data_IF_803102450285
#
_entry.id   IF_803102450285
#
_cell.length_a   1.000
_cell.length_b   1.000
_cell.length_c   1.000
_cell.angle_alpha   90.00
_cell.angle_beta   90.00
_cell.angle_gamma   90.00
#
_symmetry.space_group_name_H-M   'P 1'
#
loop_
_entity.id
_entity.type
_entity.pdbx_description
1 polymer ?
#
# COMPACT_ATOMS: atom_id res chain seq x y z
N UNK A 1 25.81 23.51 15.56
CA UNK A 1 25.60 23.22 14.49
C UNK A 1 25.30 22.06 14.25
N UNK A 2 24.19 21.59 13.73
CA UNK A 2 23.64 20.00 13.94
C UNK A 2 23.84 19.64 12.34
N UNK A 3 24.93 18.66 12.65
CA UNK A 3 24.79 17.85 11.02
C UNK A 3 23.80 17.48 10.71
N UNK A 4 23.01 17.36 9.52
CA UNK A 4 22.29 16.46 9.16
C UNK A 4 23.25 15.49 8.66
N UNK A 5 22.68 13.92 9.57
CA UNK A 5 23.41 13.15 8.67
C UNK A 5 22.46 12.75 7.62
N UNK A 6 23.19 12.98 6.70
CA UNK A 6 22.43 12.32 5.22
C UNK A 6 22.57 11.01 5.04
N UNK A 7 21.47 9.75 5.23
CA UNK A 7 22.29 8.39 5.15
C UNK A 7 23.37 8.32 4.00
N UNK A 8 24.10 7.59 4.26
CA UNK A 8 25.04 6.78 3.05
C UNK A 8 24.52 6.34 1.70
N UNK A 9 23.47 6.01 2.00
CA UNK A 9 22.86 5.66 0.73
C UNK A 9 21.34 5.81 0.85
N UNK A 10 21.00 6.71 -0.58
CA UNK A 10 20.20 7.30 -0.95
C UNK A 10 18.68 5.86 -1.42
N UNK A 11 18.05 6.15 -0.47
CA UNK A 11 16.41 5.21 -1.25
C UNK A 11 16.07 5.88 -1.94
N UNK A 12 15.90 5.07 -3.33
CA UNK A 12 15.76 5.45 -4.26
C UNK A 12 14.21 5.11 -4.01
N UNK A 13 12.89 5.85 -4.57
CA UNK A 13 11.69 5.71 -4.33
C UNK A 13 10.59 6.08 -5.79
N UNK A 14 10.67 5.02 -6.53
CA UNK A 14 9.66 5.11 -7.67
C UNK A 14 8.20 5.16 -7.74
N UNK A 15 7.43 6.67 -7.96
CA UNK A 15 6.23 6.38 -7.95
C UNK A 15 5.43 5.56 -8.46
N UNK A 16 4.64 4.34 -9.13
CA UNK A 16 3.96 3.46 -9.58
C UNK A 16 2.74 3.73 -9.42
N UNK A 17 2.12 3.80 -8.98
CA UNK A 17 0.40 4.68 -8.64
C UNK A 17 0.03 5.82 -7.61
N UNK A 18 -0.59 6.52 -8.35
CA UNK A 18 -1.22 7.21 -7.31
C UNK A 18 -2.54 7.14 -6.88
N UNK A 19 -3.24 6.20 -7.12
CA UNK A 19 -4.69 5.62 -6.26
C UNK A 19 -6.01 6.84 -6.25
N UNK A 20 -5.45 7.65 -7.23
CA UNK A 20 -6.49 9.18 -7.57
C UNK A 20 -6.53 9.37 -9.04
N UNK A 21 -6.47 7.98 -9.91
CA UNK A 21 -6.34 8.90 -11.33
C UNK A 21 -7.48 8.87 -12.05
N UNK A 22 -8.30 8.80 -11.61
CA UNK A 22 -9.93 9.43 -11.77
C UNK A 22 -10.06 10.39 -11.18
N UNK A 23 -10.71 11.92 -11.91
CA UNK A 23 -11.07 13.37 -11.72
C UNK A 23 -12.02 12.95 -10.55
N UNK A 24 -12.13 13.20 -9.46
CA UNK A 24 -12.81 13.18 -8.16
C UNK A 24 -13.60 12.28 -7.80
N UNK A 25 -12.73 10.60 -7.77
CA UNK A 25 -12.77 9.68 -7.50
C UNK A 25 -12.89 9.65 -6.01
N UNK A 26 -11.85 10.69 -4.95
CA UNK A 26 -11.97 10.61 -3.31
C UNK A 26 -13.30 11.94 -3.63
N UNK A 27 -13.90 12.67 -3.96
CA UNK A 27 -14.24 13.62 -3.56
C UNK A 27 -14.17 14.24 -2.43
N UNK A 28 -15.25 14.72 -1.36
CA UNK A 28 -15.28 15.36 -0.35
C UNK A 28 -15.38 13.94 0.52
N UNK A 29 -15.20 13.08 0.56
CA UNK A 29 -15.11 12.52 1.73
C UNK A 29 -14.35 12.44 2.72
N UNK A 30 -14.67 12.44 4.26
CA UNK A 30 -13.73 12.42 4.97
C UNK A 30 -13.10 11.31 5.63
N UNK A 31 -11.72 11.36 5.61
CA UNK A 31 -10.80 9.90 6.12
C UNK A 31 -10.95 9.89 7.59
N UNK A 32 -11.07 8.70 7.92
CA UNK A 32 -11.53 8.30 9.34
C UNK A 32 -10.25 7.56 9.97
N UNK A 33 -9.82 6.81 8.92
CA UNK A 33 -8.80 6.13 9.51
C UNK A 33 -7.40 6.09 8.03
N UNK A 34 -6.44 6.06 8.09
CA UNK A 34 -5.12 5.65 7.49
C UNK A 34 -4.42 4.34 7.78
N UNK A 35 -4.37 3.25 6.37
CA UNK A 35 -2.98 2.23 6.87
C UNK A 35 -1.70 2.65 6.10
N UNK A 36 -0.88 2.33 6.32
CA UNK A 36 0.50 2.49 5.28
C UNK A 36 0.79 0.84 5.70
N UNK A 37 0.98 0.26 4.63
CA UNK A 37 1.46 -0.66 4.53
C UNK A 37 2.75 -1.10 3.37
N UNK A 38 3.73 -1.95 3.92
CA UNK A 38 4.82 -2.42 3.17
C UNK A 38 5.01 -3.93 3.37
N UNK A 39 5.35 -4.08 1.93
CA UNK A 39 5.73 -5.35 1.41
C UNK A 39 7.25 -5.64 1.03
N UNK A 40 8.10 -6.53 1.76
CA UNK A 40 9.61 -6.87 1.48
C UNK A 40 9.18 -7.63 0.53
N UNK A 41 10.04 -7.90 -0.50
CA UNK A 41 9.82 -8.81 -1.58
C UNK A 41 11.46 -9.08 -1.92
N UNK A 42 11.82 -10.45 -2.39
CA UNK A 42 13.17 -11.43 -2.64
C UNK A 42 13.72 -11.01 -3.96
N UNK A 43 12.40 -10.32 -5.07
CA UNK A 43 13.21 -10.30 -6.46
C UNK A 43 12.46 -9.77 -7.44
N UNK A 44 13.03 -9.32 -8.30
CA UNK A 44 11.94 -7.54 -9.06
C UNK A 44 11.14 -8.64 -10.01
N UNK A 45 10.95 -9.53 -9.99
CA UNK A 45 9.58 -10.52 -11.08
C UNK A 45 8.71 -10.48 -9.71
N UNK A 46 8.93 -10.74 -7.95
CA UNK A 46 7.84 -10.82 -7.37
C UNK A 46 7.36 -8.86 -7.47
N UNK A 47 8.24 -8.52 -7.10
CA UNK A 47 7.81 -6.69 -7.46
C UNK A 47 6.82 -6.38 -8.37
N UNK A 48 7.63 -6.69 -9.66
CA UNK A 48 6.36 -6.62 -10.56
C UNK A 48 5.07 -7.30 -10.43
N UNK A 49 4.86 -7.92 -9.85
CA UNK A 49 3.86 -8.97 -9.88
C UNK A 49 2.86 -8.17 -8.43
N UNK A 50 3.49 -7.78 -7.56
CA UNK A 50 2.74 -7.29 -6.47
C UNK A 50 2.17 -6.03 -7.11
N UNK A 51 3.34 -4.94 -7.74
CA UNK A 51 2.45 -3.84 -7.75
C UNK A 51 0.84 -4.09 -9.43
N UNK A 52 1.64 -5.28 -10.35
CA UNK A 52 0.79 -5.48 -10.88
C UNK A 52 -0.86 -6.10 -10.59
N UNK A 53 -0.77 -6.73 -9.27
CA UNK A 53 -1.71 -7.03 -8.39
C UNK A 53 -2.51 -5.27 -7.99
N UNK A 54 -1.80 -4.59 -7.23
CA UNK A 54 -2.14 -3.76 -6.66
C UNK A 54 -3.34 -2.44 -7.86
N UNK A 55 -2.62 -2.36 -8.96
CA UNK A 55 -2.98 -1.55 -10.34
C UNK A 55 -3.99 -2.23 -10.43
N UNK A 56 -4.30 -3.66 -10.80
CA UNK A 56 -5.86 -4.04 -11.19
C UNK A 56 -6.77 -4.04 -9.71
N UNK A 57 -6.11 -4.11 -8.43
CA UNK A 57 -6.87 -3.62 -7.72
C UNK A 57 -7.33 -2.01 -7.42
N UNK A 58 -6.74 -1.42 -7.81
CA UNK A 58 -7.25 -0.02 -7.89
C UNK A 58 -8.11 0.13 -8.99
N UNK A 59 -7.92 -0.08 -10.54
CA UNK A 59 -8.65 0.23 -11.41
C UNK A 59 -9.78 -0.76 -10.72
N UNK A 60 -10.03 -2.05 -10.41
CA UNK A 60 -11.68 -2.00 -9.30
C UNK A 60 -12.03 -1.20 -8.50
N UNK A 61 -11.41 -0.30 -7.68
CA UNK A 61 -12.11 0.27 -7.06
C UNK A 61 -12.27 1.75 -7.33
N UNK A 62 -11.22 2.15 -8.75
CA UNK A 62 -11.55 3.51 -9.62
C UNK A 62 -13.62 3.03 -10.29
N UNK A 63 -14.03 2.27 -10.48
CA UNK A 63 -15.17 1.58 -10.92
C UNK A 63 -16.02 2.06 -9.63
N UNK A 64 -15.83 2.74 -8.37
CA UNK A 64 -16.84 2.40 -7.17
C UNK A 64 -16.90 4.06 -6.37
N UNK A 65 -17.34 4.77 -7.15
CA UNK A 65 -17.16 6.03 -6.35
C UNK A 65 -17.29 6.47 -5.02
N UNK A 66 -18.56 5.51 -4.49
CA UNK A 66 -18.77 5.77 -3.09
C UNK A 66 -18.08 4.58 -2.17
N UNK A 67 -16.99 3.83 -2.47
CA UNK A 67 -15.90 2.55 -1.49
C UNK A 67 -15.74 3.31 -0.36
N UNK A 68 -15.98 2.40 1.02
CA UNK A 68 -15.89 2.39 2.13
C UNK A 68 -13.57 2.94 2.67
N UNK A 69 -13.49 2.03 1.43
CA UNK A 69 -11.83 2.62 1.54
C UNK A 69 -11.47 3.39 -0.27
N UNK A 70 -10.11 3.25 -0.41
CA UNK A 70 -9.45 3.49 -1.52
C UNK A 70 -8.21 3.72 -1.42
N UNK A 71 -7.12 2.92 -2.49
CA UNK A 71 -5.71 2.87 -2.36
C UNK A 71 -5.21 4.54 -1.97
N UNK A 72 -3.94 5.06 -1.88
CA UNK A 72 -3.55 6.22 -2.15
C UNK A 72 -2.13 5.67 -2.90
N UNK A 73 -1.42 6.54 -2.98
CA UNK A 73 0.30 6.76 -3.87
C UNK A 73 0.94 4.96 -3.62
N UNK A 74 1.26 4.29 -4.05
CA UNK A 74 2.17 3.31 -4.11
C UNK A 74 3.71 3.75 -4.66
N UNK A 75 4.74 3.25 -3.91
CA UNK A 75 5.72 3.55 -4.31
C UNK A 75 6.67 2.29 -4.26
N UNK A 76 7.80 1.69 -5.05
CA UNK A 76 8.76 1.15 -5.14
C UNK A 76 9.97 1.33 -4.67
N UNK A 77 10.74 0.95 -3.67
CA UNK A 77 11.99 1.27 -3.47
C UNK A 77 12.89 -0.26 -3.95
N UNK A 78 13.76 -0.07 -4.97
CA UNK A 78 14.53 -1.67 -5.17
C UNK A 78 15.32 -1.63 -4.39
N UNK A 79 16.28 -2.75 -4.16
CA UNK A 79 17.11 -2.93 -3.90
C UNK A 79 18.38 -3.11 -4.79
N UNK A 80 19.77 -2.81 -4.34
CA UNK A 80 20.40 -2.96 -5.32
C UNK A 80 20.75 -4.42 -5.55
N UNK A 81 20.48 -5.57 -5.23
CA UNK A 81 21.11 -6.56 -5.59
C UNK A 81 19.58 -7.94 -6.36
N UNK A 82 18.81 -6.81 -6.45
CA UNK A 82 17.19 -7.49 -7.02
C UNK A 82 16.13 -7.74 -5.88
N UNK A 83 14.67 -6.77 -6.18
CA UNK A 83 14.30 -6.76 -5.41
C UNK A 83 14.28 -6.23 -4.36
N UNK A 84 13.48 -5.84 -3.54
CA UNK A 84 12.79 -4.11 -2.94
C UNK A 84 11.72 -4.15 -2.46
N UNK A 85 11.03 -3.24 -1.77
CA UNK A 85 9.75 -3.10 -0.99
C UNK A 85 8.70 -2.33 -1.79
N UNK A 86 7.56 -2.93 -1.54
CA UNK A 86 6.42 -2.37 -2.22
C UNK A 86 5.82 -1.36 -0.85
N UNK A 87 5.40 0.02 -1.04
CA UNK A 87 4.94 0.75 0.20
C UNK A 87 3.09 1.84 -0.65
N UNK A 88 2.46 1.49 0.36
CA UNK A 88 1.44 2.08 -0.40
C UNK A 88 0.83 2.43 1.02
N UNK A 89 -0.12 3.72 0.91
CA UNK A 89 -1.17 3.90 1.63
C UNK A 89 -3.00 3.61 1.43
N UNK A 90 -3.43 3.57 2.51
CA UNK A 90 -5.24 2.95 2.35
C UNK A 90 -5.68 4.57 3.14
N UNK A 91 -6.59 4.81 2.48
CA UNK A 91 -7.58 5.85 3.23
C UNK A 91 -9.08 5.37 3.21
N UNK A 92 -9.53 5.16 4.23
CA UNK A 92 -10.58 4.94 5.12
C UNK A 92 -11.61 5.38 5.25
N UNK A 93 -12.68 5.56 5.16
CA UNK A 93 -13.97 6.58 5.13
C UNK A 93 -15.12 6.25 5.72
N UNK A 94 -15.04 4.59 5.93
CA UNK A 94 -16.43 4.07 7.19
C UNK A 94 -15.55 3.69 8.45
N UNK A 95 -15.97 3.73 9.47
CA UNK A 95 -15.26 3.65 10.69
C UNK A 95 -15.69 1.82 11.10
N UNK A 96 -17.15 1.50 10.96
CA UNK A 96 -17.18 0.15 10.90
C UNK A 96 -16.72 -0.92 10.31
N UNK A 97 -16.82 -0.08 9.37
CA UNK A 97 -15.74 -0.94 8.02
C UNK A 97 -14.38 -0.91 8.24
N UNK A 98 -13.58 0.36 8.44
CA UNK A 98 -12.31 0.30 9.07
C UNK A 98 -12.09 -0.85 10.21
N UNK A 99 -12.69 -1.02 11.14
CA UNK A 99 -12.66 -1.95 12.49
C UNK A 99 -12.56 -3.31 11.59
N UNK A 100 -13.72 -3.70 11.10
CA UNK A 100 -13.62 -4.82 10.74
C UNK A 100 -12.95 -5.38 9.63
N UNK A 101 -12.38 -5.17 8.78
CA UNK A 101 -11.66 -5.19 7.62
C UNK A 101 -10.16 -4.59 7.90
N UNK A 102 -9.39 -3.75 8.50
CA UNK A 102 -8.35 -3.33 8.76
C UNK A 102 -7.31 -4.49 8.73
N UNK A 103 -7.59 -5.64 9.61
CA UNK A 103 -6.57 -6.75 9.52
C UNK A 103 -6.55 -7.56 8.74
N UNK A 104 -7.52 -7.85 7.84
CA UNK A 104 -8.16 -8.86 6.48
C UNK A 104 -6.65 -9.05 5.79
N UNK A 105 -6.09 -8.17 5.44
CA UNK A 105 -5.05 -8.44 4.69
C UNK A 105 -3.52 -9.12 5.61
N UNK A 106 -3.88 -9.08 6.61
CA UNK A 106 -2.95 -10.30 7.70
C UNK A 106 -3.97 -11.68 7.71
N UNK A 107 -5.32 -12.20 7.09
CA UNK A 107 -5.63 -12.82 7.51
C UNK A 107 -5.23 -13.92 6.66
N UNK A 108 -5.42 -15.32 7.36
CA UNK A 108 -4.70 -16.49 6.55
C UNK A 108 -5.49 -16.58 4.46
N UNK A 109 -6.65 -16.13 4.71
CA UNK A 109 -7.02 -16.39 2.97
C UNK A 109 -6.43 -15.00 1.88
N UNK A 110 -5.42 -14.16 2.32
CA UNK A 110 -4.76 -13.29 1.55
C UNK A 110 -3.66 -13.98 1.46
N UNK A 111 -3.06 -14.71 2.40
CA UNK A 111 -1.77 -15.71 2.23
C UNK A 111 -1.84 -16.27 1.06
N UNK A 112 -2.64 -16.97 0.05
CA UNK A 112 -2.78 -17.48 -0.87
C UNK A 112 -2.35 -16.53 -2.36
N UNK A 113 -2.62 -15.05 -2.32
CA UNK A 113 -2.50 -13.87 -2.27
C UNK A 113 -1.12 -13.49 -2.72
N UNK A 114 -0.17 -12.99 -1.50
CA UNK A 114 0.63 -13.18 -1.34
C UNK A 114 2.09 -14.04 -1.55
N UNK A 115 1.69 -15.90 -1.52
CA UNK A 115 2.51 -16.77 -2.26
C UNK A 115 2.23 -16.57 -3.57
N UNK A 116 1.25 -16.00 -4.67
CA UNK A 116 1.29 -16.00 -5.82
C UNK A 116 1.83 -14.57 -6.39
N UNK A 117 2.00 -13.71 -5.44
CA UNK A 117 3.11 -12.57 -6.08
C UNK A 117 4.44 -13.17 -5.67
N UNK A 118 4.62 -13.94 -4.98
CA UNK A 118 6.10 -14.64 -4.22
C UNK A 118 6.67 -13.61 -3.23
N UNK A 119 6.14 -13.49 -2.14
CA UNK A 119 6.02 -12.96 -0.49
C UNK A 119 6.24 -14.01 0.26
N UNK A 120 7.45 -13.59 0.67
CA UNK A 120 7.57 -14.97 1.96
C UNK A 120 5.85 -14.51 3.38
N UNK A 121 6.63 -15.40 4.32
CA UNK A 121 6.01 -15.48 5.39
C UNK A 121 6.61 -14.20 6.31
N UNK A 122 4.88 -13.69 6.72
CA UNK A 122 5.80 -11.79 8.01
C UNK A 122 6.25 -11.10 6.62
N UNK A 123 6.28 -11.25 5.58
CA UNK A 123 7.06 -10.15 4.18
C UNK A 123 6.23 -8.48 4.14
N UNK A 124 5.41 -9.30 4.78
CA UNK A 124 3.88 -7.83 4.74
C UNK A 124 3.99 -7.01 6.32
N UNK A 125 4.08 -6.03 6.37
CA UNK A 125 3.85 -5.09 7.48
C UNK A 125 3.25 -3.86 7.56
N UNK A 126 1.99 -3.71 8.35
CA UNK A 126 0.99 -2.84 8.15
C UNK A 126 0.89 -1.88 9.83
N UNK A 127 0.64 -0.42 9.41
CA UNK A 127 0.33 0.09 10.85
C UNK A 127 -0.83 0.58 10.38
N UNK A 128 -2.01 1.01 11.27
CA UNK A 128 -3.18 1.77 11.07
C UNK A 128 -3.24 3.28 12.19
N UNK A 129 -3.91 4.07 11.42
CA UNK A 129 -3.93 5.14 12.30
C UNK A 129 -5.47 5.22 12.18
N UNK A 130 -5.80 6.05 13.11
CA UNK A 130 -7.31 6.38 13.39
C UNK A 130 -7.42 8.11 13.71
N UNK A 131 -7.78 8.32 13.27
CA UNK A 131 -8.31 10.01 13.39
C UNK A 131 -9.42 10.24 14.85
N UNK A 132 -8.40 10.92 15.67
CA UNK A 132 -8.58 11.02 16.85
C UNK A 132 -9.06 12.78 16.83
N UNK A 133 -10.61 13.45 17.34
CA UNK A 133 -11.08 14.36 16.99
C UNK A 133 -10.20 15.11 17.96
#
# INVERSE_FOLDING_TARGET
MSSTIIPGNPVIRELVLLGDSAPGRRGGRTIVAQSHCEIDLASDEALERCVQALRASDERLAEQSDGPYDWQRTWVERNGQGGGKVVFDVAWYEEEFFRQKKDTFLAPGHLAMYANIGAEDGAVQVTHWHKVD
#
